data_IF_164307156926
#
_entry.id   IF_164307156926
#
_cell.length_a   1.000
_cell.length_b   1.000
_cell.length_c   1.000
_cell.angle_alpha   90.00
_cell.angle_beta   90.00
_cell.angle_gamma   90.00
#
_symmetry.space_group_name_H-M   'P 1'
#
loop_
_entity.id
_entity.type
_entity.pdbx_description
1 polymer ?
#
# COMPACT_ATOMS: atom_id res chain seq x y z
N UNK A 1 6.96 2.81 -2.46
CA UNK A 1 5.12 2.68 -3.06
C UNK A 1 5.48 3.67 -4.40
N UNK A 2 3.95 3.24 -5.02
CA UNK A 2 2.81 3.84 -6.14
C UNK A 2 2.44 4.34 -5.98
N UNK A 3 1.89 5.32 -5.23
CA UNK A 3 0.61 6.15 -5.30
C UNK A 3 0.25 6.90 -6.25
N UNK A 4 -0.86 7.04 -6.70
CA UNK A 4 -0.91 7.80 -7.95
C UNK A 4 -2.10 9.15 -7.09
N UNK A 5 -1.67 10.59 -7.65
CA UNK A 5 -2.63 11.32 -6.78
C UNK A 5 -2.82 12.55 -8.31
N UNK A 6 -3.77 13.57 -7.39
CA UNK A 6 -3.95 14.59 -8.87
C UNK A 6 -2.97 15.38 -9.12
N UNK A 7 -2.87 15.87 -10.14
CA UNK A 7 -1.22 16.22 -10.14
C UNK A 7 -0.93 17.67 -9.58
N UNK A 8 -2.59 18.55 -9.28
CA UNK A 8 -2.80 19.74 -9.10
C UNK A 8 -2.14 19.70 -7.36
N UNK A 9 -2.31 18.31 -6.72
CA UNK A 9 -1.51 18.07 -5.09
C UNK A 9 -0.19 17.87 -5.04
N UNK A 10 0.96 17.89 -6.61
CA UNK A 10 1.83 17.43 -6.83
C UNK A 10 3.24 17.86 -5.53
N UNK A 11 2.90 19.11 -5.19
CA UNK A 11 3.89 20.00 -4.24
C UNK A 11 3.30 19.47 -3.01
N UNK A 12 2.61 19.45 -2.69
CA UNK A 12 2.21 19.46 -1.23
C UNK A 12 2.60 17.81 -1.29
N UNK A 13 2.24 16.69 -1.98
CA UNK A 13 2.24 15.31 -1.54
C UNK A 13 4.01 15.34 -1.30
N UNK A 14 4.51 15.46 -2.24
CA UNK A 14 6.04 15.26 -2.67
C UNK A 14 6.42 16.33 -1.07
N UNK A 15 6.11 17.47 -0.71
CA UNK A 15 6.49 17.73 0.88
C UNK A 15 6.28 17.02 1.92
N UNK A 16 5.21 16.58 2.09
CA UNK A 16 4.62 15.64 2.81
C UNK A 16 5.44 14.29 2.73
N UNK A 17 6.00 13.63 1.57
CA UNK A 17 6.84 12.61 1.89
C UNK A 17 8.31 13.05 2.40
N UNK A 18 8.72 13.98 1.95
CA UNK A 18 10.41 14.74 2.40
C UNK A 18 9.70 14.74 3.99
N UNK A 19 8.54 15.41 4.39
CA UNK A 19 8.52 15.67 5.94
C UNK A 19 8.73 14.16 6.81
N UNK A 20 7.77 12.91 6.26
CA UNK A 20 7.36 11.60 6.86
C UNK A 20 9.11 11.04 6.96
N UNK A 21 9.93 11.17 5.48
CA UNK A 21 11.11 10.56 5.29
C UNK A 21 11.93 11.10 6.03
N UNK A 22 11.70 12.27 6.96
CA UNK A 22 12.73 13.04 8.29
C UNK A 22 12.36 12.75 9.69
N UNK A 23 10.78 12.39 9.64
CA UNK A 23 10.61 11.89 10.58
C UNK A 23 10.92 10.58 10.92
N UNK A 24 10.62 9.43 10.34
CA UNK A 24 11.65 8.03 10.42
C UNK A 24 12.92 8.13 10.44
N UNK A 25 13.55 8.84 10.36
CA UNK A 25 14.87 9.36 9.88
C UNK A 25 15.38 8.27 8.63
N UNK A 26 14.91 8.37 7.67
CA UNK A 26 15.31 7.72 6.74
C UNK A 26 15.59 8.76 5.36
N UNK A 27 15.99 8.45 4.25
CA UNK A 27 16.32 9.21 2.90
C UNK A 27 15.04 8.75 2.15
N UNK A 28 14.64 9.78 1.19
CA UNK A 28 14.21 9.70 -0.27
C UNK A 28 14.15 9.90 -1.38
N UNK A 29 14.18 9.07 -2.22
CA UNK A 29 14.58 9.92 -3.79
C UNK A 29 13.40 9.21 -4.07
N UNK A 30 12.47 10.71 -4.64
CA UNK A 30 11.47 10.73 -5.07
C UNK A 30 11.67 11.02 -6.93
N UNK A 31 11.48 9.77 -7.53
CA UNK A 31 10.58 9.45 -8.80
C UNK A 31 9.55 9.40 -8.91
N UNK A 32 8.88 10.21 -10.54
CA UNK A 32 7.46 10.08 -10.88
C UNK A 32 7.31 10.33 -11.84
N UNK A 33 6.07 9.88 -12.48
CA UNK A 33 5.66 10.18 -13.68
C UNK A 33 4.38 11.66 -13.64
N UNK A 34 5.01 12.55 -13.42
CA UNK A 34 4.37 13.94 -13.23
C UNK A 34 3.27 14.27 -14.44
N UNK A 35 2.85 13.47 -15.26
CA UNK A 35 1.94 13.78 -16.37
C UNK A 35 0.62 13.06 -16.40
N UNK A 36 0.61 11.91 -14.97
CA UNK A 36 -0.60 11.19 -14.74
C UNK A 36 -0.81 10.91 -12.93
N UNK A 37 0.63 11.54 -12.87
CA UNK A 37 0.50 11.83 -10.55
C UNK A 37 1.12 10.61 -10.51
N UNK A 38 1.55 9.62 -10.93
CA UNK A 38 2.50 8.40 -10.06
C UNK A 38 3.70 8.75 -9.56
N UNK A 39 3.22 8.91 -8.26
CA UNK A 39 4.84 8.88 -7.49
C UNK A 39 5.54 7.51 -7.22
N UNK A 40 6.54 7.73 -7.28
CA UNK A 40 7.85 6.50 -7.07
C UNK A 40 8.75 6.83 -5.80
N UNK A 41 8.12 7.12 -4.56
CA UNK A 41 9.51 7.43 -3.29
C UNK A 41 10.01 6.49 -2.80
N UNK A 42 11.15 6.19 -3.31
CA UNK A 42 12.24 5.41 -2.78
C UNK A 42 13.03 5.48 -1.53
N UNK A 43 12.06 4.85 -0.30
CA UNK A 43 13.68 4.90 0.93
C UNK A 43 14.66 4.26 0.70
N UNK A 44 15.23 4.64 0.84
CA UNK A 44 17.27 4.26 1.28
C UNK A 44 17.22 3.93 2.66
N UNK A 45 17.34 2.86 2.91
CA UNK A 45 17.70 2.29 4.41
C UNK A 45 18.65 0.84 4.50
N UNK A 46 19.64 0.41 5.05
CA UNK A 46 20.09 -0.41 5.48
C UNK A 46 19.80 -1.33 6.25
N UNK A 47 18.85 -2.85 5.70
CA UNK A 47 18.04 -3.51 6.53
C UNK A 47 19.37 -4.24 7.81
N UNK A 48 20.50 -3.73 7.58
CA UNK A 48 21.32 -4.54 8.49
C UNK A 48 21.21 -3.83 10.56
N UNK A 49 20.90 -2.73 10.27
CA UNK A 49 20.22 -1.77 10.77
C UNK A 49 19.32 -2.08 11.95
N UNK A 50 18.93 -2.49 13.07
CA UNK A 50 18.22 -3.21 13.69
C UNK A 50 16.76 -1.84 13.69
N UNK A 51 15.67 -2.75 13.44
CA UNK A 51 14.89 -1.24 13.74
C UNK A 51 14.73 -0.82 12.13
N UNK A 52 15.13 -0.78 11.20
CA UNK A 52 15.65 -0.49 9.58
C UNK A 52 14.24 -0.44 9.21
N UNK A 53 13.35 -2.23 8.72
CA UNK A 53 12.34 -2.73 8.33
C UNK A 53 11.31 -1.80 8.93
N UNK A 54 11.01 -1.81 9.99
CA UNK A 54 9.65 -1.69 11.14
C UNK A 54 9.36 0.13 10.77
N UNK A 55 10.64 0.45 10.70
CA UNK A 55 10.73 1.91 10.49
C UNK A 55 10.05 2.41 8.77
N UNK A 56 10.83 2.01 7.60
CA UNK A 56 10.26 1.75 6.51
C UNK A 56 9.20 1.35 6.14
N UNK A 57 8.43 -0.35 6.70
CA UNK A 57 7.27 -0.04 6.49
C UNK A 57 6.30 0.56 7.06
N UNK A 58 6.92 1.15 8.61
CA UNK A 58 5.88 2.52 8.69
C UNK A 58 5.48 3.45 8.19
N UNK A 59 6.82 4.41 7.65
CA UNK A 59 6.54 5.41 6.38
C UNK A 59 5.80 5.22 5.23
N UNK A 60 6.23 3.90 4.69
CA UNK A 60 6.06 3.62 4.12
C UNK A 60 3.92 3.79 3.84
N UNK A 61 3.48 3.02 4.86
CA UNK A 61 1.96 2.90 5.10
C UNK A 61 1.75 4.25 4.83
N UNK A 62 2.63 5.36 5.92
CA UNK A 62 1.73 6.76 5.69
C UNK A 62 2.02 7.90 4.59
N UNK A 63 3.09 7.33 3.83
CA UNK A 63 2.92 8.09 2.45
C UNK A 63 1.91 7.28 2.11
N UNK A 64 1.21 6.24 1.72
CA UNK A 64 0.34 5.81 0.97
C UNK A 64 -0.99 6.62 1.61
N UNK A 65 -1.36 6.41 3.18
CA UNK A 65 -2.20 6.98 3.27
C UNK A 65 -2.55 9.01 3.04
N UNK A 66 -1.50 9.53 3.30
CA UNK A 66 -0.99 10.74 2.48
C UNK A 66 -1.45 10.65 0.88
N UNK A 67 -1.02 10.02 0.10
CA UNK A 67 -1.59 10.13 -1.27
C UNK A 67 -3.46 9.41 -1.37
N UNK A 68 -3.79 9.28 -0.40
CA UNK A 68 -5.28 8.59 -0.29
C UNK A 68 -5.85 10.10 0.10
N UNK A 69 -5.21 10.36 1.06
CA UNK A 69 -5.77 11.89 1.64
C UNK A 69 -5.79 12.99 0.56
N UNK A 70 -5.18 13.13 -0.55
CA UNK A 70 -5.53 14.29 -1.29
C UNK A 70 -6.47 13.62 -2.76
N UNK A 71 -6.71 12.48 -1.88
CA UNK A 71 -7.57 11.89 -3.57
C UNK A 71 -7.38 10.62 -4.34
N UNK A 72 -6.33 10.57 -3.92
CA UNK A 72 -5.32 9.49 -4.85
C UNK A 72 -5.64 8.16 -4.31
N UNK A 73 -4.72 6.92 -5.25
CA UNK A 73 -4.85 5.40 -4.84
C UNK A 73 -4.02 5.33 -4.53
N UNK A 74 -4.07 3.38 -4.00
CA UNK A 74 -3.18 2.82 -3.46
C UNK A 74 -1.73 2.31 -4.39
N UNK A 75 -2.23 2.38 -5.45
CA UNK A 75 -1.38 1.60 -6.53
C UNK A 75 -1.81 2.60 -7.90
N UNK A 76 -0.65 3.06 -8.67
CA UNK A 76 -0.69 3.60 -10.30
C UNK A 76 -0.60 2.40 -10.81
N UNK A 77 0.62 1.58 -10.71
CA UNK A 77 0.78 0.53 -11.06
C UNK A 77 1.72 -1.14 -11.23
N UNK A 78 1.80 -1.38 -9.78
CA UNK A 78 2.55 -2.01 -9.12
C UNK A 78 1.21 -3.33 -8.56
N UNK A 79 0.21 -2.84 -8.21
CA UNK A 79 -0.96 -3.41 -7.32
C UNK A 79 -1.19 -3.38 -5.91
N UNK A 80 -1.88 -4.36 -5.47
CA UNK A 80 -2.18 -4.39 -4.16
C UNK A 80 -1.21 -5.26 -3.51
N UNK A 81 -0.79 -6.63 -3.79
CA UNK A 81 0.20 -7.80 -3.24
C UNK A 81 -0.65 -7.82 -1.62
N UNK A 82 0.77 -8.42 -0.94
CA UNK A 82 0.48 -8.29 0.55
C UNK A 82 0.42 -6.84 1.25
N UNK A 83 1.29 -6.10 0.68
CA UNK A 83 1.87 -4.69 1.46
C UNK A 83 0.81 -3.52 1.62
N UNK A 84 0.11 -3.45 0.65
CA UNK A 84 -0.99 -2.75 0.41
C UNK A 84 -2.80 -3.20 0.74
N UNK A 85 -2.27 -4.30 0.99
CA UNK A 85 -3.97 -5.39 1.41
C UNK A 85 -4.70 -4.65 2.23
N UNK A 86 -4.20 -4.75 3.32
CA UNK A 86 -4.66 -3.69 4.64
C UNK A 86 -5.29 -1.94 4.13
N UNK A 87 -4.43 -1.54 3.49
CA UNK A 87 -5.04 -0.31 3.12
C UNK A 87 -5.81 -0.12 2.63
N UNK A 88 -6.76 -1.28 1.38
CA UNK A 88 -8.40 -1.17 0.60
C UNK A 88 -9.37 -0.86 0.80
N UNK A 89 -9.11 -1.03 2.36
CA UNK A 89 -10.79 0.05 2.67
C UNK A 89 -10.60 1.26 2.92
N UNK A 90 -9.32 2.40 2.54
CA UNK A 90 -8.93 3.50 2.74
C UNK A 90 -9.65 3.98 1.01
N UNK A 91 -10.03 3.08 0.02
CA UNK A 91 -10.24 3.37 -1.21
C UNK A 91 -11.59 2.79 -1.59
N UNK A 92 -11.89 1.60 -0.92
CA UNK A 92 -12.69 0.75 -1.43
C UNK A 92 -13.70 0.65 0.11
N UNK A 93 -15.46 0.67 -0.14
CA UNK A 93 -16.47 0.47 0.68
C UNK A 93 -15.87 -1.27 0.79
N UNK A 94 -16.86 -1.73 2.17
CA UNK A 94 -17.32 -2.67 2.42
C UNK A 94 -18.24 -3.54 1.49
N UNK A 95 -18.90 -3.26 0.83
CA UNK A 95 -19.62 -3.70 -0.67
C UNK A 95 -19.19 -3.86 -1.90
N UNK A 96 -17.88 -2.92 -1.95
CA UNK A 96 -17.25 -2.84 -2.79
C UNK A 96 -16.42 -4.19 -2.89
N UNK A 97 -15.64 -4.56 -1.37
CA UNK A 97 -14.33 -5.51 -1.13
C UNK A 97 -15.30 -6.74 -1.17
N UNK A 98 -16.69 -6.74 -0.41
CA UNK A 98 -17.78 -8.18 -0.63
C UNK A 98 -18.00 -8.44 -1.97
N UNK A 99 -18.15 -7.23 -3.09
CA UNK A 99 -18.47 -8.09 -4.47
C UNK A 99 -16.43 -8.79 -5.55
N UNK A 100 -15.77 -7.80 -4.55
CA UNK A 100 -14.44 -8.57 -4.96
C UNK A 100 -13.95 -9.77 -4.61
N UNK A 101 -14.61 -10.24 -3.39
CA UNK A 101 -14.71 -11.42 -2.15
C UNK A 101 -15.23 -12.61 -3.22
N UNK A 102 -16.22 -12.05 -3.18
CA UNK A 102 -17.05 -13.22 -4.31
C UNK A 102 -16.86 -13.25 -5.45
N UNK A 103 -16.50 -12.35 -6.46
CA UNK A 103 -15.29 -12.70 -7.52
C UNK A 103 -14.58 -13.78 -7.18
N UNK A 104 -13.52 -13.63 -6.54
CA UNK A 104 -12.84 -14.22 -6.21
C UNK A 104 -12.79 -15.97 -6.06
N UNK A 105 -13.65 -16.16 -5.07
CA UNK A 105 -14.62 -17.38 -4.72
C UNK A 105 -14.80 -17.76 -5.78
N UNK A 106 -15.75 -17.32 -6.99
CA UNK A 106 -16.34 -18.14 -8.36
C UNK A 106 -15.53 -18.58 -9.03
N UNK A 107 -14.07 -18.20 -8.89
CA UNK A 107 -13.04 -19.18 -9.67
C UNK A 107 -11.67 -19.94 -8.83
N UNK A 108 -11.94 -19.31 -7.37
CA UNK A 108 -11.20 -20.45 -6.83
C UNK A 108 -11.41 -20.04 -5.34
N UNK A 109 -13.01 -21.41 -5.61
CA UNK A 109 -13.67 -21.73 -4.15
C UNK A 109 -12.38 -22.25 -2.81
N UNK A 110 -11.77 -23.05 -3.35
CA UNK A 110 -10.76 -23.27 -2.02
C UNK A 110 -9.49 -22.41 -1.34
N UNK A 111 -9.15 -21.07 -1.99
CA UNK A 111 -8.51 -19.75 -2.12
C UNK A 111 -7.32 -20.35 -2.15
N UNK A 112 -6.80 -21.24 -3.15
CA UNK A 112 -5.30 -21.64 -3.46
C UNK A 112 -4.55 -21.06 -4.19
N UNK A 113 -5.49 -20.08 -4.88
CA UNK A 113 -4.27 -19.01 -5.89
C UNK A 113 -3.85 -18.18 -5.14
N UNK A 114 -2.96 -17.79 -4.68
CA UNK A 114 -1.86 -16.51 -3.76
C UNK A 114 -3.06 -16.42 -2.75
N UNK A 115 -3.08 -17.30 -1.83
CA UNK A 115 -3.92 -16.59 -0.55
C UNK A 115 -3.36 -15.36 0.22
N UNK A 116 -4.04 -14.82 1.02
CA UNK A 116 -3.64 -13.67 1.91
C UNK A 116 -2.96 -12.53 1.17
N UNK A 117 -3.55 -12.15 -0.19
CA UNK A 117 -3.31 -11.25 -1.13
C UNK A 117 -4.54 -10.24 -1.85
N UNK A 118 -3.99 -9.08 -1.88
CA UNK A 118 -4.68 -8.48 -2.64
C UNK A 118 -5.79 -7.71 -1.77
N UNK A 119 -6.98 -8.99 -0.92
CA UNK A 119 -8.38 -8.72 -0.58
C UNK A 119 -7.95 -8.46 1.26
N UNK A 120 -8.23 -7.85 2.07
CA UNK A 120 -8.25 -7.50 4.13
C UNK A 120 -8.73 -8.66 4.05
N UNK A 121 -7.68 -8.91 5.27
CA UNK A 121 -8.51 -10.45 6.12
C UNK A 121 -9.95 -10.04 6.98
N UNK A 122 -10.96 -11.17 7.00
CA UNK A 122 -11.89 -10.36 7.61
C UNK A 122 -13.25 -9.53 6.91
N UNK A 123 -13.03 -10.10 5.39
CA UNK A 123 -13.24 -9.13 4.24
C UNK A 123 -14.68 -10.10 4.47
N UNK A 124 -14.96 -10.90 5.21
CA UNK A 124 -16.40 -11.29 5.63
C UNK A 124 -16.24 -12.67 6.65
N UNK A 125 -17.07 -13.08 7.06
CA UNK A 125 -17.13 -14.15 8.56
C UNK A 125 -17.03 -14.91 7.78
N UNK A 126 -15.75 -15.95 8.97
CA UNK A 126 -15.33 -16.91 8.39
C UNK A 126 -13.71 -16.81 8.01
N UNK A 127 -13.47 -15.09 7.52
CA UNK A 127 -12.20 -15.29 6.95
C UNK A 127 -11.20 -15.78 8.40
N UNK A 128 -10.41 -16.42 8.52
CA UNK A 128 -9.21 -16.36 9.71
C UNK A 128 -8.64 -17.12 9.09
N UNK A 129 -7.22 -16.31 8.42
CA UNK A 129 -5.56 -16.31 8.42
C UNK A 129 -4.55 -15.80 8.24
N UNK A 130 -4.08 -16.22 9.32
CA UNK A 130 -2.46 -15.13 9.80
C UNK A 130 -1.72 -15.65 8.54
N UNK A 131 -0.71 -14.23 8.32
CA UNK A 131 0.35 -14.26 7.07
C UNK A 131 1.47 -15.41 7.98
N UNK A 132 1.58 -16.06 6.80
CA UNK A 132 2.86 -16.37 7.57
C UNK A 132 4.18 -16.15 7.68
N UNK A 133 5.30 -16.18 8.87
CA UNK A 133 6.18 -15.82 9.15
C UNK A 133 7.37 -15.82 7.77
N UNK A 134 7.18 -15.04 7.56
CA UNK A 134 8.65 -14.97 6.83
C UNK A 134 8.36 -14.58 5.16
N UNK A 135 7.01 -14.73 4.96
CA UNK A 135 6.48 -14.47 3.36
C UNK A 135 6.56 -12.39 3.50
N UNK A 136 7.63 -12.24 2.49
CA UNK A 136 7.65 -10.63 2.45
C UNK A 136 7.29 -10.34 1.38
N UNK A 137 7.36 -8.89 1.39
CA UNK A 137 7.13 -8.35 0.35
C UNK A 137 8.24 -8.09 -0.45
#
# INVERSE_FOLDING_TARGET
>A
QDGVIPRTRLVEVLAEIDRLAAEYELKVANVFHAGDGNLHPLLVFDKRHPGAMERVAAAGREIIEACVAVGGVLSGEHGIGLEKRDHMGLIFSDDDLDAQSHLRLAFDPKNTCNPHKVLPSGSRCGDLQSVPAGAWV
#
